data_IF_544533956317
#
_entry.id   IF_544533956317
#
_cell.length_a   1.000
_cell.length_b   1.000
_cell.length_c   1.000
_cell.angle_alpha   90.00
_cell.angle_beta   90.00
_cell.angle_gamma   90.00
#
_symmetry.space_group_name_H-M   'P 1'
#
loop_
_entity.id
_entity.type
_entity.pdbx_description
1 polymer ?
#
# COMPACT_ATOMS: atom_id res chain seq x y z
N UNK A 1 6.70 -15.78 -3.30
CA UNK A 1 6.21 -16.10 -1.99
C UNK A 1 5.62 -15.31 -0.26
N UNK A 2 7.16 -14.47 -0.52
CA UNK A 2 7.06 -13.91 0.50
C UNK A 2 6.33 -12.46 0.89
N UNK A 3 6.06 -11.93 -0.41
CA UNK A 3 5.08 -10.73 -0.08
C UNK A 3 3.46 -11.31 0.35
N UNK A 4 3.03 -12.41 0.01
CA UNK A 4 2.09 -12.86 -0.11
C UNK A 4 1.25 -12.91 1.78
N UNK A 5 2.58 -13.16 2.21
CA UNK A 5 2.49 -13.83 3.71
C UNK A 5 2.26 -12.36 4.49
N UNK A 6 3.14 -11.35 3.96
CA UNK A 6 2.88 -10.01 4.48
C UNK A 6 1.14 -9.31 4.49
N UNK A 7 0.70 -9.07 3.18
CA UNK A 7 -0.11 -8.84 2.85
C UNK A 7 -1.79 -10.12 3.74
N UNK A 8 -1.43 -11.04 3.74
CA UNK A 8 -2.08 -11.76 4.68
C UNK A 8 -2.40 -11.49 6.09
N UNK A 9 -1.29 -10.94 6.78
CA UNK A 9 -1.25 -10.67 8.65
C UNK A 9 -1.76 -8.88 8.66
N UNK A 10 -1.95 -8.31 7.12
CA UNK A 10 -2.36 -7.03 7.15
C UNK A 10 -3.96 -7.15 6.51
N UNK A 11 -4.42 -8.28 6.26
CA UNK A 11 -5.36 -8.37 5.83
C UNK A 11 -5.96 -7.32 4.21
N UNK A 12 -5.04 -7.66 3.16
CA UNK A 12 -4.92 -6.82 2.28
C UNK A 12 -4.76 -7.53 1.04
N UNK A 13 -4.87 -8.97 1.27
CA UNK A 13 -4.86 -10.22 0.12
C UNK A 13 -6.49 -10.49 0.21
N UNK A 14 -6.80 -10.22 -1.77
CA UNK A 14 -7.97 -10.66 -2.17
C UNK A 14 -7.78 -12.34 -1.83
N UNK A 15 -9.08 -12.73 -1.26
CA UNK A 15 -9.41 -14.29 -1.07
C UNK A 15 -9.28 -15.13 -2.19
N UNK A 16 -7.91 -15.33 -2.69
CA UNK A 16 -7.45 -16.33 -3.81
C UNK A 16 -8.29 -18.01 -3.36
N UNK A 17 -9.18 -18.53 -4.31
CA UNK A 17 -9.71 -19.60 -4.04
C UNK A 17 -9.56 -20.26 -5.76
N UNK A 18 -8.21 -21.23 -5.25
CA UNK A 18 -7.77 -22.15 -6.69
C UNK A 18 -8.00 -23.51 -6.50
N UNK A 19 -9.02 -23.65 -7.70
CA UNK A 19 -9.46 -25.42 -8.01
C UNK A 19 -8.94 -25.68 -9.77
N UNK A 20 -7.59 -26.36 -9.38
CA UNK A 20 -7.72 -27.31 -10.58
C UNK A 20 -6.64 -26.10 -11.13
N UNK A 21 -6.93 -25.77 -12.47
CA UNK A 21 -6.55 -25.14 -13.39
C UNK A 21 -7.05 -23.31 -13.49
N UNK A 22 -8.08 -23.12 -12.41
CA UNK A 22 -8.27 -21.77 -12.15
C UNK A 22 -8.57 -21.35 -10.97
N UNK A 23 -8.22 -20.22 -10.95
CA UNK A 23 -7.72 -18.98 -9.91
C UNK A 23 -8.91 -17.91 -9.61
N UNK A 24 -9.65 -18.20 -8.91
CA UNK A 24 -10.48 -16.59 -8.36
C UNK A 24 -10.40 -15.81 -7.16
N UNK A 25 -10.77 -14.85 -7.64
CA UNK A 25 -10.10 -13.56 -6.97
C UNK A 25 -11.07 -13.37 -5.77
N UNK A 26 -11.96 -13.53 -5.03
CA UNK A 26 -12.93 -13.22 -3.89
C UNK A 26 -12.30 -11.78 -3.57
N UNK A 27 -13.10 -11.54 -2.19
CA UNK A 27 -13.18 -10.60 -1.15
C UNK A 27 -12.05 -10.76 -0.55
N UNK A 28 -11.10 -9.35 -0.35
CA UNK A 28 -10.27 -9.32 0.88
C UNK A 28 -10.29 -10.16 2.17
N UNK A 29 -9.45 -10.82 2.05
CA UNK A 29 -9.44 -11.83 3.43
C UNK A 29 -9.35 -10.65 4.74
N UNK A 30 -10.51 -10.85 5.59
CA UNK A 30 -10.51 -9.61 6.44
C UNK A 30 -9.92 -10.69 7.92
N UNK A 31 -8.46 -11.47 7.79
CA UNK A 31 -7.78 -12.10 8.78
C UNK A 31 -6.95 -11.04 9.12
N UNK A 32 -6.58 -10.45 9.14
CA UNK A 32 -5.57 -9.39 9.73
C UNK A 32 -6.30 -8.31 10.86
N UNK A 33 -5.00 -7.51 11.12
CA UNK A 33 -5.09 -6.61 12.38
C UNK A 33 -6.06 -5.40 11.63
N UNK A 34 -7.61 -4.95 12.18
CA UNK A 34 -8.21 -4.27 11.43
C UNK A 34 -7.87 -2.69 11.49
N UNK A 35 -7.49 -2.57 12.38
CA UNK A 35 -6.85 -1.25 12.69
C UNK A 35 -6.04 -0.72 11.55
N UNK A 36 -4.78 -1.74 11.89
CA UNK A 36 -3.60 -1.26 10.96
C UNK A 36 -4.63 -1.50 9.08
N UNK A 37 -5.14 -2.07 9.15
CA UNK A 37 -5.83 -1.82 7.56
C UNK A 37 -6.55 -0.57 7.41
N UNK A 38 -7.18 0.01 8.25
CA UNK A 38 -8.02 1.14 8.49
C UNK A 38 -7.19 1.99 8.39
N UNK A 39 -6.40 2.23 8.68
CA UNK A 39 -4.60 3.40 8.94
C UNK A 39 -4.17 3.13 7.90
N UNK A 40 -3.66 2.37 6.90
CA UNK A 40 -3.08 2.22 5.75
C UNK A 40 -4.10 2.51 4.73
N UNK A 41 -5.28 2.11 4.90
CA UNK A 41 -6.02 2.77 3.57
C UNK A 41 -6.49 4.38 3.92
N UNK A 42 -6.22 4.34 5.07
CA UNK A 42 -6.70 6.61 5.24
C UNK A 42 -5.07 7.25 4.57
N UNK A 43 -3.94 6.39 4.98
CA UNK A 43 -2.67 6.60 4.04
C UNK A 43 -2.52 6.99 3.15
N UNK A 44 -3.19 5.96 2.33
CA UNK A 44 -3.69 5.54 0.75
C UNK A 44 -3.83 6.67 0.17
N UNK A 45 -5.26 6.94 0.76
CA UNK A 45 -6.14 8.51 0.55
C UNK A 45 -5.61 9.62 0.53
N UNK A 46 -4.52 9.67 1.70
CA UNK A 46 -4.34 11.30 1.69
C UNK A 46 -2.97 11.12 0.98
N UNK A 47 -1.73 10.04 0.42
CA UNK A 47 -0.98 10.00 -0.55
C UNK A 47 -1.61 10.67 -2.25
N UNK A 48 -2.68 9.95 -2.37
CA UNK A 48 -3.25 9.86 -3.75
C UNK A 48 -3.40 11.54 -4.21
N UNK A 49 -4.23 12.19 -2.79
CA UNK A 49 -4.34 13.37 -3.10
C UNK A 49 -3.30 14.28 -2.73
N UNK A 50 -2.41 13.87 -2.16
CA UNK A 50 -1.12 14.66 -1.47
C UNK A 50 -0.53 14.85 -3.15
N UNK A 51 0.02 16.04 -3.60
CA UNK A 51 0.71 16.81 -4.96
C UNK A 51 2.07 16.24 -5.06
N UNK A 52 3.17 15.71 -4.02
CA UNK A 52 4.03 14.97 -4.06
C UNK A 52 4.13 13.42 -3.78
N UNK A 53 2.61 12.46 -4.09
CA UNK A 53 2.03 11.68 -4.30
C UNK A 53 3.23 10.47 -5.22
N UNK A 54 3.63 10.74 -5.98
CA UNK A 54 4.60 10.27 -7.05
C UNK A 54 4.76 8.63 -7.54
N UNK A 55 5.14 7.93 -7.53
CA UNK A 55 5.10 6.64 -8.43
C UNK A 55 3.98 6.12 -7.62
N UNK A 56 3.76 5.97 -6.50
CA UNK A 56 2.29 5.48 -5.96
C UNK A 56 1.18 6.29 -5.82
N UNK A 57 1.07 7.33 -6.58
CA UNK A 57 -0.04 7.95 -7.26
C UNK A 57 -0.32 7.94 -8.76
N UNK A 58 0.87 8.33 -9.40
CA UNK A 58 0.60 7.86 -10.73
C UNK A 58 0.05 5.93 -10.73
N UNK A 59 0.15 4.85 -9.93
CA UNK A 59 -0.07 3.96 -9.59
C UNK A 59 -1.66 3.92 -9.55
N UNK A 60 -2.36 4.29 -8.76
CA UNK A 60 -3.21 4.80 -8.26
C UNK A 60 -4.45 4.90 -9.53
N UNK A 61 -3.78 6.23 -10.40
CA UNK A 61 -4.38 6.96 -11.41
C UNK A 61 -4.33 6.07 -12.71
N UNK A 62 -3.61 5.12 -12.97
CA UNK A 62 -3.52 4.00 -13.44
C UNK A 62 -4.53 3.20 -13.59
N UNK A 63 -4.75 2.81 -12.50
CA UNK A 63 -5.41 1.99 -11.96
C UNK A 63 -7.25 2.28 -12.06
N UNK A 64 -7.25 3.83 -11.36
CA UNK A 64 -8.58 4.50 -11.26
C UNK A 64 -9.66 4.25 -12.62
N UNK A 65 -8.82 4.55 -13.89
CA UNK A 65 -9.39 4.80 -14.88
C UNK A 65 -10.14 2.83 -15.34
N UNK A 66 -9.31 2.22 -14.87
CA UNK A 66 -9.73 0.65 -15.30
C UNK A 66 -10.94 -0.29 -14.42
N UNK A 67 -10.69 0.49 -12.94
CA UNK A 67 -11.32 -0.38 -11.73
C UNK A 67 -11.79 0.68 -10.81
N UNK A 68 -12.18 1.63 -11.21
CA UNK A 68 -12.00 2.65 -10.39
C UNK A 68 -11.86 2.80 -9.02
N UNK A 69 -12.29 3.67 -8.21
CA UNK A 69 -11.48 4.21 -6.89
C UNK A 69 -11.39 3.27 -5.72
N UNK A 70 -12.58 2.06 -5.42
CA UNK A 70 -12.24 1.56 -4.22
C UNK A 70 -11.20 0.33 -4.62
N UNK A 71 -11.44 -0.38 -5.71
CA UNK A 71 -10.72 -0.94 -5.89
C UNK A 71 -9.16 -0.60 -5.95
N UNK A 72 -8.71 0.88 -6.74
CA UNK A 72 -7.48 1.06 -6.84
C UNK A 72 -6.88 1.95 -5.33
N UNK A 73 -7.56 2.51 -4.78
CA UNK A 73 -7.36 2.47 -3.44
C UNK A 73 -6.54 1.04 -2.51
N UNK A 74 -7.02 0.41 -2.91
CA UNK A 74 -7.06 -1.16 -1.99
C UNK A 74 -5.78 -1.66 -2.73
N UNK A 75 -5.42 -1.47 -3.72
CA UNK A 75 -4.06 -1.84 -4.70
C UNK A 75 -2.87 -1.29 -4.18
N UNK A 76 -3.22 0.29 -4.15
CA UNK A 76 -1.82 1.12 -3.27
C UNK A 76 -1.79 0.67 -2.23
N UNK A 77 -2.82 0.95 -1.07
CA UNK A 77 -2.68 0.34 -0.05
C UNK A 77 -1.59 -1.14 0.25
N UNK A 78 -1.92 -1.84 -0.46
CA UNK A 78 -1.37 -3.39 -0.74
C UNK A 78 0.18 -2.99 -1.06
N UNK A 79 0.30 -2.21 -2.24
CA UNK A 79 1.95 -1.56 -2.24
C UNK A 79 2.86 -1.15 -1.71
N UNK A 80 2.23 0.20 -0.53
CA UNK A 80 2.45 0.83 1.00
C UNK A 80 2.73 0.17 1.48
N UNK A 81 2.35 -1.19 2.12
CA UNK A 81 2.37 -2.16 2.79
C UNK A 81 3.75 -2.91 2.32
N UNK A 82 4.61 -3.60 1.20
CA UNK A 82 5.10 -4.03 0.54
C UNK A 82 6.36 -3.24 0.45
N UNK A 83 6.39 -1.99 0.40
CA UNK A 83 7.58 -0.70 0.37
C UNK A 83 8.16 -0.78 2.12
N UNK A 84 6.76 -0.26 2.98
CA UNK A 84 7.02 -0.51 4.27
C UNK A 84 7.59 -1.64 4.84
N UNK A 85 7.52 -2.37 4.36
CA UNK A 85 8.39 -3.82 5.12
C UNK A 85 9.55 -4.36 4.35
N UNK A 86 9.73 -3.65 3.09
CA UNK A 86 10.93 -3.79 2.66
C UNK A 86 11.93 -2.56 3.13
N UNK A 87 11.51 -1.47 3.38
CA UNK A 87 12.09 -0.28 4.44
C UNK A 87 12.61 -1.30 5.64
N UNK A 88 11.27 -2.06 6.49
CA UNK A 88 12.13 -2.24 7.93
C UNK A 88 12.89 -3.13 7.63
N UNK A 89 13.03 -4.08 6.90
CA UNK A 89 13.45 -5.10 6.16
C UNK A 89 14.90 -4.85 6.44
N UNK A 90 15.10 -3.75 4.91
CA UNK A 90 16.69 -3.60 4.65
C UNK A 90 17.63 -2.32 5.01
N UNK A 91 16.43 -1.29 6.07
CA UNK A 91 16.75 -0.25 6.85
C UNK A 91 16.96 1.35 6.09
N UNK A 92 16.58 0.84 4.81
CA UNK A 92 17.06 2.00 3.88
C UNK A 92 15.51 3.07 3.72
N UNK A 93 15.68 4.01 3.83
CA UNK A 93 14.33 4.70 2.91
C UNK A 93 13.83 5.01 1.69
N UNK A 94 12.37 4.98 2.02
CA UNK A 94 11.48 5.03 0.40
C UNK A 94 12.50 5.78 -1.06
N UNK A 95 12.96 5.97 -1.73
CA UNK A 95 13.40 6.74 -2.43
C UNK A 95 12.62 6.87 -3.36
N UNK A 96 11.86 7.45 -3.07
CA UNK A 96 10.19 8.30 -4.08
C UNK A 96 10.17 9.73 -3.52
N UNK A 97 10.52 10.26 -2.69
CA UNK A 97 10.56 11.58 -2.51
C UNK A 97 11.90 12.43 -2.44
N UNK A 98 11.75 13.99 -2.95
CA UNK A 98 13.04 14.54 -3.11
C UNK A 98 13.42 14.71 -1.43
N UNK A 99 14.73 14.72 -1.29
CA UNK A 99 15.41 14.60 -0.12
C UNK A 99 14.81 16.24 1.15
N UNK A 100 14.71 16.71 0.43
CA UNK A 100 14.32 18.35 1.26
C UNK A 100 13.12 17.77 1.31
N UNK A 101 12.11 17.55 0.73
CA UNK A 101 10.82 17.41 1.41
C UNK A 101 10.46 16.29 2.36
N UNK A 102 11.50 15.33 2.48
CA UNK A 102 12.17 14.22 3.43
C UNK A 102 12.14 14.89 4.44
N UNK A 103 12.87 15.88 4.46
CA UNK A 103 13.73 16.41 5.62
C UNK A 103 12.84 17.55 6.36
N UNK A 104 12.23 18.49 5.35
CA UNK A 104 11.26 18.91 6.06
C UNK A 104 10.09 18.15 7.07
N UNK A 105 9.60 16.99 6.16
CA UNK A 105 8.85 16.03 6.96
C UNK A 105 9.29 15.78 8.57
N UNK A 106 10.95 15.57 8.28
CA UNK A 106 11.17 14.64 9.71
C UNK A 106 11.76 16.01 10.40
N UNK A 107 11.56 17.27 10.18
CA UNK A 107 11.80 18.11 11.12
C UNK A 107 10.27 18.38 11.58
N UNK A 108 8.96 18.77 10.47
CA UNK A 108 7.98 18.83 11.19
C UNK A 108 7.65 17.35 12.34
N UNK A 109 7.59 16.53 12.12
CA UNK A 109 7.54 15.37 12.69
C UNK A 109 8.11 15.60 13.97
N UNK A 110 8.92 16.15 14.42
CA UNK A 110 10.20 15.93 15.40
C UNK A 110 11.10 14.83 14.96
N UNK A 111 11.57 14.16 14.14
CA UNK A 111 12.33 12.92 14.34
C UNK A 111 13.51 13.04 14.10
N UNK A 112 13.77 14.59 13.55
CA UNK A 112 15.32 15.42 13.23
C UNK A 112 15.85 16.38 14.29
#
# INVERSE_FOLDING_TARGET
DVYQIQAYYVGLVPRVDISGDSAYYGRIVNRGCHSIRRVIVQAAWSLVRCQHGGKLKEFYERLYSKKGAKKSIIAVSRKMIEVLYSMIRTGTLFDSMPEEVLYRKLAQYGLM
#
